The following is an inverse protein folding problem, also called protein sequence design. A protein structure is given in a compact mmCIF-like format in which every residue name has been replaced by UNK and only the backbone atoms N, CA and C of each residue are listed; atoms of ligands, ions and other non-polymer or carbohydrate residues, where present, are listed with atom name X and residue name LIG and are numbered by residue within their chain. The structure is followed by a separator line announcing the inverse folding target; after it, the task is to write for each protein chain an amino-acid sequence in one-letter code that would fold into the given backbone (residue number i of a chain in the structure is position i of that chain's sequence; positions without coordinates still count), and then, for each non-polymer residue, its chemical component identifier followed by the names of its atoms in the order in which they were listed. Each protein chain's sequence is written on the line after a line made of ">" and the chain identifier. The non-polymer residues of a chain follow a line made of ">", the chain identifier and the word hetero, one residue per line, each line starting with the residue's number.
data_IF_389620791806
#
_entry.id   IF_389620791806
#
_cell.length_a   1.000
_cell.length_b   1.000
_cell.length_c   1.000
_cell.angle_alpha   90.00
_cell.angle_beta   90.00
_cell.angle_gamma   90.00
#
_symmetry.space_group_name_H-M   'P 1'
#
loop_
_entity.id
_entity.type
_entity.pdbx_description
1 polymer ?
#
# COMPACT_ATOMS: atom_id res chain seq x y z
N UNK A 1 -10.84 30.24 26.02
CA UNK A 1 -11.78 28.58 26.23
C UNK A 1 -10.57 27.92 26.56
N UNK A 2 -11.65 26.94 27.67
CA UNK A 2 -10.80 25.78 28.47
C UNK A 2 -9.87 24.98 27.20
N UNK A 3 -8.11 25.03 27.44
CA UNK A 3 -7.44 23.99 26.98
C UNK A 3 -7.53 22.95 26.33
N UNK A 4 -8.60 22.03 27.50
CA UNK A 4 -9.10 21.16 27.55
C UNK A 4 -10.37 20.40 26.41
N UNK A 5 -10.77 21.70 26.17
CA UNK A 5 -12.12 21.45 24.93
C UNK A 5 -11.15 21.00 23.54
N UNK A 6 -10.08 21.45 23.43
CA UNK A 6 -9.18 21.68 22.03
C UNK A 6 -8.76 20.62 21.81
N UNK A 7 -7.52 20.11 23.29
CA UNK A 7 -6.81 19.03 23.26
C UNK A 7 -7.42 17.77 23.03
N UNK A 8 -8.77 17.46 23.73
CA UNK A 8 -8.98 16.54 23.53
C UNK A 8 -9.56 15.69 21.86
N UNK A 9 -10.00 16.75 21.36
CA UNK A 9 -10.12 16.61 19.54
C UNK A 9 -9.20 16.79 18.78
N UNK A 10 -7.80 17.23 19.23
CA UNK A 10 -6.81 16.76 18.41
C UNK A 10 -6.12 15.79 19.15
N UNK A 11 -5.81 15.35 19.73
CA UNK A 11 -5.67 13.75 19.88
C UNK A 11 -6.11 12.69 19.41
N UNK A 12 -7.61 12.94 19.49
CA UNK A 12 -8.73 12.05 18.62
C UNK A 12 -8.13 12.50 17.30
N UNK A 13 -7.80 12.65 16.43
CA UNK A 13 -7.80 13.49 15.00
C UNK A 13 -6.40 12.70 14.88
N UNK A 14 -4.98 13.79 15.90
CA UNK A 14 -4.21 12.56 15.57
C UNK A 14 -3.83 11.10 15.49
N UNK A 15 -4.67 10.44 16.55
CA UNK A 15 -4.58 9.40 16.30
C UNK A 15 -5.26 8.67 15.72
N UNK A 16 -6.08 8.75 15.01
CA UNK A 16 -7.26 8.70 13.62
C UNK A 16 -6.03 8.79 12.76
N UNK A 17 -5.29 9.81 12.10
CA UNK A 17 -4.17 9.61 11.13
C UNK A 17 -3.24 8.92 11.45
N UNK A 18 -2.78 8.37 12.18
CA UNK A 18 -1.89 7.89 12.77
C UNK A 18 -2.19 6.30 12.39
N UNK A 19 -3.39 5.65 12.49
CA UNK A 19 -3.91 4.60 12.30
C UNK A 19 -4.00 4.71 10.96
N UNK A 20 -4.30 5.82 9.64
CA UNK A 20 -4.77 5.66 8.77
C UNK A 20 -3.67 5.35 7.80
N UNK A 21 -2.40 6.07 8.10
CA UNK A 21 -1.48 5.97 7.27
C UNK A 21 -0.52 4.70 7.79
N UNK A 22 -0.58 3.85 8.03
CA UNK A 22 -0.63 2.25 8.35
C UNK A 22 -0.65 1.31 7.60
N UNK A 23 -1.60 1.28 7.32
CA UNK A 23 -2.96 0.53 6.23
C UNK A 23 -2.08 0.78 4.68
N UNK A 24 -0.94 0.75 4.48
CA UNK A 24 -0.30 0.93 2.91
C UNK A 24 0.32 0.04 3.00
N UNK A 25 -0.32 -1.37 2.39
CA UNK A 25 0.02 -2.43 2.24
C UNK A 25 0.64 -2.35 0.86
N UNK A 26 0.99 -1.39 0.01
CA UNK A 26 1.75 -1.17 -0.92
C UNK A 26 3.05 -0.85 -0.09
N UNK A 27 4.11 -1.74 0.86
CA UNK A 27 5.40 -0.92 1.20
C UNK A 27 6.27 -0.07 0.24
N UNK A 28 6.82 0.81 0.22
CA UNK A 28 7.29 1.27 -0.70
C UNK A 28 8.82 0.55 -0.83
N UNK A 29 9.34 0.09 0.43
CA UNK A 29 9.85 -0.94 -0.16
C UNK A 29 10.06 -1.52 -1.52
N UNK A 30 9.13 -2.50 -1.61
CA UNK A 30 8.53 -3.16 -3.13
C UNK A 30 8.45 -2.04 -4.30
N UNK A 31 8.29 -1.06 -4.04
CA UNK A 31 7.98 -0.28 -5.00
C UNK A 31 9.52 0.04 -5.44
N UNK A 32 10.29 0.63 -4.79
CA UNK A 32 12.46 0.48 -4.49
C UNK A 32 12.62 -0.32 -5.27
N UNK A 33 12.45 -1.94 -4.89
CA UNK A 33 12.96 -3.08 -5.72
C UNK A 33 12.66 -3.18 -7.35
N UNK A 34 11.50 -3.44 -7.30
CA UNK A 34 10.88 -3.49 -8.92
C UNK A 34 10.79 -2.40 -9.35
N UNK A 35 10.51 -1.22 -8.74
CA UNK A 35 10.95 -0.01 -9.60
C UNK A 35 9.19 -0.12 -10.62
N UNK A 36 8.27 -1.25 -10.48
CA UNK A 36 6.81 -1.07 -11.14
C UNK A 36 5.78 -0.51 -10.28
N UNK A 37 4.70 0.24 -11.27
CA UNK A 37 3.94 0.88 -10.56
C UNK A 37 2.75 -0.03 -9.79
N UNK A 38 1.57 -0.06 -9.25
CA UNK A 38 0.73 -1.03 -8.36
C UNK A 38 0.01 -1.46 -9.75
N UNK A 39 -0.35 -0.69 -10.41
CA UNK A 39 -1.11 -1.55 -11.26
C UNK A 39 -0.19 -2.84 -12.54
N UNK A 40 0.99 -2.68 -12.28
CA UNK A 40 1.85 -4.05 -12.76
C UNK A 40 1.56 -4.92 -11.78
N UNK A 41 1.69 -5.05 -10.37
CA UNK A 41 1.44 -6.31 -9.64
C UNK A 41 -0.26 -6.52 -9.06
N UNK A 42 -0.97 -5.07 -8.82
CA UNK A 42 -2.66 -5.43 -8.68
C UNK A 42 -2.82 -4.67 -9.81
N UNK A 43 -4.17 -5.72 -9.99
CA UNK A 43 -5.65 -5.42 -11.23
C UNK A 43 -6.38 -4.23 -10.27
N UNK A 44 -6.31 -4.21 -9.35
CA UNK A 44 -7.67 -3.10 -9.06
C UNK A 44 -6.65 -2.82 -7.65
N UNK A 45 -5.46 -1.67 -6.90
CA UNK A 45 -5.13 -1.73 -5.32
C UNK A 45 -6.28 -1.17 -4.53
N UNK A 46 -7.14 -0.08 -5.28
CA UNK A 46 -8.47 0.31 -4.65
C UNK A 46 -9.81 -0.75 -4.58
N UNK A 47 -9.86 -0.64 -5.82
CA UNK A 47 -11.49 -1.94 -5.79
C UNK A 47 -10.65 -3.29 -5.52
N UNK A 48 -10.03 -3.90 -5.43
CA UNK A 48 -9.78 -5.61 -5.30
C UNK A 48 -8.21 -5.96 -4.92
N UNK A 49 -7.89 -5.22 -3.58
CA UNK A 49 -6.39 -5.29 -3.14
C UNK A 49 -5.91 -6.69 -3.08
N UNK A 50 -7.18 -7.81 -3.06
CA UNK A 50 -6.46 -9.33 -3.41
C UNK A 50 -6.54 -9.57 -5.09
N UNK A 51 -6.90 -9.05 -5.77
CA UNK A 51 -6.93 -9.09 -7.02
C UNK A 51 -5.25 -8.94 -7.89
N UNK A 52 -4.56 -9.75 -7.71
CA UNK A 52 -3.01 -9.79 -8.85
C UNK A 52 -3.15 -10.14 -9.90
N UNK A 53 -2.22 -9.50 -10.57
CA UNK A 53 -2.22 -9.53 -11.97
C UNK A 53 -1.03 -11.01 -12.33
N UNK A 54 -1.23 -11.66 -13.60
CA UNK A 54 -0.12 -12.80 -13.14
C UNK A 54 1.54 -12.13 -13.11
N UNK A 55 2.32 -10.77 -13.06
CA UNK A 55 3.32 -10.19 -12.47
C UNK A 55 3.27 -10.24 -11.22
N UNK A 56 2.19 -9.88 -10.16
CA UNK A 56 1.60 -9.81 -8.93
C UNK A 56 1.54 -11.19 -8.28
N UNK A 57 1.22 -12.34 -9.23
CA UNK A 57 1.31 -13.74 -8.03
C UNK A 57 2.95 -14.23 -8.49
N UNK A 58 3.44 -13.75 -9.82
CA UNK A 58 4.99 -14.29 -9.81
C UNK A 58 5.59 -13.72 -9.30
N UNK A 59 5.42 -12.19 -8.46
CA UNK A 59 6.47 -11.54 -7.08
C UNK A 59 5.91 -11.92 -6.11
N UNK A 60 4.71 -13.26 -5.82
CA UNK A 60 4.09 -13.00 -4.28
C UNK A 60 5.19 -14.63 -4.20
N UNK A 61 5.02 -15.25 -5.41
CA UNK A 61 5.80 -16.59 -5.40
C UNK A 61 7.25 -16.26 -5.16
N UNK A 62 8.05 -15.62 -6.09
CA UNK A 62 9.52 -15.46 -6.26
C UNK A 62 10.14 -13.95 -5.17
N UNK A 63 9.00 -13.45 -5.12
CA UNK A 63 9.24 -12.43 -4.41
C UNK A 63 10.45 -11.40 -4.91
N UNK A 64 10.52 -11.43 -6.03
CA UNK A 64 11.37 -10.52 -7.24
C UNK A 64 10.51 -10.68 -8.33
N UNK A 65 10.91 -9.79 -9.17
CA UNK A 65 10.44 -9.91 -10.87
C UNK A 65 11.24 -9.86 -11.78
N UNK A 66 12.28 -10.37 -11.54
CA UNK A 66 13.54 -11.03 -12.24
C UNK A 66 13.77 -12.19 -13.03
N UNK A 67 13.58 -11.86 -14.02
CA UNK A 67 12.70 -12.96 -14.61
C UNK A 67 11.35 -13.10 -15.52
N UNK A 68 10.08 -12.43 -14.40
CA UNK A 68 9.34 -11.85 -15.28
C UNK A 68 8.70 -10.77 -16.86
N UNK A 69 8.92 -12.02 -17.91
CA UNK A 69 8.51 -11.73 -18.82
C UNK A 69 6.59 -11.35 -19.07
N UNK A 70 6.10 -10.27 -19.51
CA UNK A 70 5.80 -9.67 -19.70
C UNK A 70 4.98 -10.16 -20.97
N UNK A 71 3.67 -11.22 -21.12
CA UNK A 71 3.24 -11.85 -21.93
C UNK A 71 2.21 -10.81 -22.57
N UNK A 72 2.68 -9.64 -23.61
CA UNK A 72 2.07 -8.63 -24.29
C UNK A 72 1.49 -9.24 -25.67
#
# INVERSE_FOLDING_TARGET
>A
MSHLKITLPAVILLGGFLVCSTASYGKAEYMKSTKKACVYCHVDSKAKPKELTDAGKYFAEHKNLDGYKEKK
#
